data_IF_741238936279
#
_entry.id   IF_741238936279
#
_cell.length_a   1.000
_cell.length_b   1.000
_cell.length_c   1.000
_cell.angle_alpha   90.00
_cell.angle_beta   90.00
_cell.angle_gamma   90.00
#
_symmetry.space_group_name_H-M   'P 1'
#
loop_
_entity.id
_entity.type
_entity.pdbx_description
1 polymer ?
#
# COMPACT_ATOMS: atom_id res chain seq x y z
N UNK A 1 -11.28 2.61 -10.88
CA UNK A 1 -11.20 2.77 -9.62
C UNK A 1 -11.43 1.26 -9.24
N UNK A 2 -9.96 0.81 -8.23
CA UNK A 2 -10.00 -0.19 -7.43
C UNK A 2 -10.84 -0.54 -6.30
N UNK A 3 -11.72 -1.58 -6.36
CA UNK A 3 -12.41 -2.41 -5.51
C UNK A 3 -11.73 -2.26 -3.78
N UNK A 4 -12.87 -2.30 -2.70
CA UNK A 4 -11.75 -2.44 -1.74
C UNK A 4 -11.43 -4.13 -1.37
N UNK A 5 -12.21 -4.85 -2.43
CA UNK A 5 -11.98 -6.16 -2.03
C UNK A 5 -10.67 -6.98 -2.79
N UNK A 6 -10.07 -5.78 -3.59
CA UNK A 6 -9.08 -5.79 -4.50
C UNK A 6 -8.11 -5.34 -3.63
N UNK A 7 -7.86 -4.39 -3.14
CA UNK A 7 -6.95 -3.37 -2.04
C UNK A 7 -6.93 -4.24 -0.83
N UNK A 8 -7.79 -5.04 -0.56
CA UNK A 8 -7.70 -6.34 0.50
C UNK A 8 -6.78 -7.44 0.14
N UNK A 9 -7.11 -7.90 -1.05
CA UNK A 9 -6.12 -8.67 -1.84
C UNK A 9 -4.58 -8.43 -1.62
N UNK A 10 -4.52 -7.56 -2.07
CA UNK A 10 -2.67 -6.82 -2.45
C UNK A 10 -2.04 -6.42 -0.86
N UNK A 11 -3.52 -6.01 -0.21
CA UNK A 11 -2.60 -6.09 1.28
C UNK A 11 -2.65 -7.25 2.22
N UNK A 12 -3.53 -8.34 1.35
CA UNK A 12 -3.06 -9.95 1.98
C UNK A 12 -1.32 -10.01 1.62
N UNK A 13 -1.09 -9.89 0.48
CA UNK A 13 0.16 -10.32 -0.48
C UNK A 13 1.68 -9.69 0.62
N UNK A 14 1.36 -8.33 0.48
CA UNK A 14 2.57 -7.26 1.29
C UNK A 14 2.27 -7.03 2.36
N UNK A 15 1.73 -6.99 2.92
CA UNK A 15 1.14 -6.80 4.63
C UNK A 15 0.37 -7.04 5.42
N UNK A 16 -0.08 -8.56 5.14
CA UNK A 16 -1.53 -9.40 5.79
C UNK A 16 -1.88 -9.40 7.19
N UNK A 17 -1.09 -8.43 7.87
CA UNK A 17 -1.47 -8.19 9.51
C UNK A 17 -1.65 -6.59 9.29
N UNK A 18 -1.52 -5.68 8.37
CA UNK A 18 -2.12 -4.47 8.34
C UNK A 18 -3.53 -4.18 7.73
N UNK A 19 -4.24 -3.93 8.82
CA UNK A 19 -5.21 -3.14 8.42
C UNK A 19 -5.74 -2.29 7.81
N UNK A 20 -6.90 -2.47 6.50
CA UNK A 20 -7.22 -0.94 5.77
C UNK A 20 -8.83 -1.01 6.14
N UNK A 21 -8.55 0.71 6.18
CA UNK A 21 -10.18 1.46 6.84
C UNK A 21 -9.76 2.67 6.12
N UNK A 22 -11.46 2.93 5.01
CA UNK A 22 -11.69 4.32 4.62
C UNK A 22 -12.05 4.83 5.27
N UNK A 23 -11.83 6.21 5.07
CA UNK A 23 -12.30 8.01 6.22
C UNK A 23 -12.41 9.16 5.62
N UNK A 24 -13.51 9.44 5.55
CA UNK A 24 -14.16 10.89 4.88
C UNK A 24 -13.04 11.44 4.88
N UNK A 25 -12.24 12.84 3.89
CA UNK A 25 -11.64 13.56 3.69
C UNK A 25 -10.01 13.11 4.37
N UNK A 26 -9.42 11.85 4.26
CA UNK A 26 -8.23 11.34 3.72
C UNK A 26 -7.42 11.14 2.67
N UNK A 27 -6.33 11.84 2.85
CA UNK A 27 -5.59 11.42 1.55
C UNK A 27 -4.74 10.45 1.52
N UNK A 28 -4.74 9.39 2.35
CA UNK A 28 -4.13 8.46 2.36
C UNK A 28 -3.18 8.14 3.80
N UNK A 29 -3.21 7.45 4.61
CA UNK A 29 -1.84 7.77 5.53
C UNK A 29 -1.48 6.25 6.40
N UNK A 30 -0.28 5.95 6.79
CA UNK A 30 -0.44 4.61 7.39
C UNK A 30 0.30 4.85 9.14
N UNK A 31 -0.69 4.42 10.00
CA UNK A 31 -0.25 4.33 11.11
C UNK A 31 0.11 3.57 12.03
N UNK A 32 1.33 4.24 12.06
CA UNK A 32 2.69 3.12 12.79
C UNK A 32 2.19 2.52 14.34
N UNK A 33 1.64 2.78 14.79
CA UNK A 33 1.05 2.49 16.46
C UNK A 33 0.06 1.61 16.24
N UNK A 34 -1.00 1.48 15.45
CA UNK A 34 -1.69 0.18 15.18
C UNK A 34 -2.16 -0.75 14.02
N UNK A 35 -0.89 -0.27 13.29
CA UNK A 35 -1.05 -1.07 12.09
C UNK A 35 -2.08 -0.81 11.38
N UNK A 36 -2.39 0.44 10.90
CA UNK A 36 -3.74 0.74 9.79
C UNK A 36 -3.38 1.58 9.04
N UNK A 37 -3.50 1.34 7.89
CA UNK A 37 -3.63 1.98 6.55
C UNK A 37 -5.28 3.00 6.61
N UNK A 38 -5.02 4.07 6.70
CA UNK A 38 -6.69 4.55 5.87
C UNK A 38 -6.40 5.42 4.61
N UNK A 39 -7.59 4.94 4.03
CA UNK A 39 -7.66 5.57 2.57
C UNK A 39 -8.53 6.50 2.37
N UNK A 40 -9.15 7.74 1.62
CA UNK A 40 -10.46 8.46 1.88
C UNK A 40 -11.06 7.77 0.44
N UNK A 41 -12.68 8.09 0.28
CA UNK A 41 -13.21 7.30 -0.97
C UNK A 41 -13.04 7.69 -1.86
N UNK A 42 -11.90 8.93 -2.33
CA UNK A 42 -11.71 9.04 -3.72
C UNK A 42 -9.87 7.91 -3.84
N UNK A 43 -9.67 6.90 -2.55
CA UNK A 43 -8.52 6.43 -3.23
C UNK A 43 -8.01 6.16 -4.81
N UNK A 44 -6.65 6.04 -4.64
CA UNK A 44 -6.64 5.22 -6.01
C UNK A 44 -5.47 4.38 -5.92
N UNK A 45 -4.76 3.66 -6.64
CA UNK A 45 -3.74 2.46 -6.43
C UNK A 45 -2.55 2.55 -6.07
N UNK A 46 -2.10 3.80 -6.73
CA UNK A 46 -1.08 4.57 -6.51
C UNK A 46 -0.86 5.18 -5.01
N UNK A 47 -1.95 5.62 -4.47
CA UNK A 47 -1.90 5.50 -2.94
C UNK A 47 -2.01 4.62 -2.19
N UNK A 48 -2.64 4.15 -2.52
CA UNK A 48 -2.23 2.80 -1.57
C UNK A 48 -0.96 2.17 -1.28
N UNK A 49 -0.47 1.19 -2.68
CA UNK A 49 0.62 1.68 -2.07
C UNK A 49 1.97 2.40 -2.03
N UNK A 50 1.33 3.44 -1.92
CA UNK A 50 2.36 4.19 -1.14
C UNK A 50 2.22 3.82 0.46
N UNK A 51 1.24 3.85 0.66
CA UNK A 51 1.02 3.52 2.02
C UNK A 51 1.83 1.82 2.88
N UNK A 52 0.96 1.10 1.82
CA UNK A 52 1.90 -0.34 1.61
C UNK A 52 3.08 -0.28 1.86
N UNK A 53 4.04 0.84 0.98
CA UNK A 53 5.44 0.47 1.10
C UNK A 53 5.77 1.20 2.66
N UNK A 54 4.94 2.22 3.14
CA UNK A 54 5.12 2.39 4.53
C UNK A 54 5.15 1.36 5.52
N UNK A 55 4.50 1.12 5.63
CA UNK A 55 3.70 -0.24 6.11
C UNK A 55 5.08 -1.28 5.97
N UNK A 56 5.37 -1.94 4.93
CA UNK A 56 6.49 -3.35 4.86
C UNK A 56 7.83 -2.59 5.30
N UNK A 57 8.39 -1.40 5.48
CA UNK A 57 9.53 -0.60 5.79
C UNK A 57 9.26 -0.57 7.17
N UNK A 58 8.48 0.06 7.60
CA UNK A 58 7.91 0.07 9.41
C UNK A 58 8.63 -0.91 9.98
N UNK A 59 7.63 -2.19 9.46
CA UNK A 59 7.63 -3.36 10.00
C UNK A 59 8.70 -4.21 9.93
N UNK A 60 9.68 -3.95 8.65
CA UNK A 60 11.28 -4.73 8.45
C UNK A 60 12.00 -3.94 9.20
N UNK A 61 12.11 -2.74 9.20
CA UNK A 61 13.32 -1.93 10.15
C UNK A 61 13.01 -0.40 10.66
N UNK A 62 11.55 -0.38 11.24
CA UNK A 62 11.31 0.98 11.75
C UNK A 62 10.91 1.64 11.15
N UNK A 63 11.31 2.07 9.93
CA UNK A 63 11.85 3.07 8.95
C UNK A 63 10.16 3.60 8.64
N UNK A 64 10.50 4.85 8.62
CA UNK A 64 9.30 6.16 8.36
C UNK A 64 9.21 6.89 7.29
N UNK A 65 10.75 7.28 6.58
CA UNK A 65 10.86 8.67 6.03
C UNK A 65 10.56 8.19 4.46
N UNK A 66 11.28 9.07 3.56
CA UNK A 66 10.70 8.87 2.18
C UNK A 66 11.54 9.02 1.51
N UNK A 67 13.07 7.98 1.68
CA UNK A 67 14.10 8.09 1.27
C UNK A 67 14.60 7.31 -0.18
N UNK A 68 15.62 7.25 -0.41
CA UNK A 68 16.49 6.29 -1.95
C UNK A 68 15.26 4.72 -1.21
N UNK A 69 15.49 3.90 0.18
CA UNK A 69 14.79 2.60 -0.03
C UNK A 69 13.55 2.57 0.16
N UNK A 70 12.75 4.17 0.20
CA UNK A 70 11.25 3.47 0.14
C UNK A 70 11.01 4.11 -1.26
N UNK A 71 11.81 4.75 -2.07
CA UNK A 71 11.98 4.67 -3.49
C UNK A 71 11.81 3.72 -4.25
N UNK A 72 12.84 3.07 -3.93
CA UNK A 72 13.57 1.73 -4.60
C UNK A 72 11.66 0.65 -4.18
N UNK A 73 11.83 0.57 -2.79
CA UNK A 73 10.27 -0.32 -2.63
C UNK A 73 8.99 0.11 -2.84
N UNK A 74 8.73 1.09 -3.75
CA UNK A 74 7.69 1.82 -3.78
C UNK A 74 7.98 1.32 -5.72
N UNK A 75 9.06 1.60 -5.77
CA UNK A 75 9.27 1.32 -7.43
C UNK A 75 8.72 -0.41 -7.78
N UNK A 76 9.62 -1.01 -6.68
CA UNK A 76 9.24 -2.38 -6.88
C UNK A 76 8.00 -2.79 -6.95
N UNK A 77 7.35 -2.15 -5.71
CA UNK A 77 5.38 -3.01 -5.74
C UNK A 77 4.66 -2.11 -6.96
N UNK A 78 5.11 -0.94 -6.86
CA UNK A 78 4.27 -0.72 -8.16
C UNK A 78 4.72 -1.42 -9.54
N UNK A 79 6.17 -1.92 -9.90
CA UNK A 79 5.95 -2.73 -11.08
C UNK A 79 5.28 -4.11 -10.90
N UNK A 80 5.63 -4.84 -9.59
CA UNK A 80 4.67 -6.13 -9.04
C UNK A 80 3.13 -5.91 -9.52
N UNK A 81 2.49 -4.85 -9.04
CA UNK A 81 1.37 -5.08 -8.75
C UNK A 81 0.57 -4.59 -10.40
N UNK A 82 1.17 -4.05 -10.89
CA UNK A 82 0.66 -3.22 -12.42
C UNK A 82 1.59 -4.50 -13.72
N UNK A 83 2.16 -5.32 -13.41
CA UNK A 83 2.70 -6.45 -14.17
C UNK A 83 2.01 -7.22 -13.93
N UNK A 84 1.48 -7.92 -12.34
CA UNK A 84 0.93 -8.56 -12.56
C UNK A 84 -0.16 -8.87 -12.96
N UNK A 85 -1.08 -8.05 -13.55
CA UNK A 85 -2.28 -7.88 -13.81
C UNK A 85 -2.00 -8.17 -15.32
N UNK A 86 -0.80 -8.40 -16.31
CA UNK A 86 -0.76 -8.56 -17.86
C UNK A 86 -0.32 -9.83 -17.57
N UNK A 87 0.92 -9.92 -16.84
CA UNK A 87 1.36 -11.36 -17.01
C UNK A 87 0.38 -13.07 -16.90
N UNK A 88 -0.75 -12.85 -16.69
CA UNK A 88 -2.35 -13.85 -17.12
C UNK A 88 -2.36 -13.77 -18.31
N UNK A 89 -2.06 -13.15 -19.06
CA UNK A 89 -2.14 -13.00 -20.42
C UNK A 89 -1.24 -13.36 -21.08
N UNK A 90 -0.54 -14.18 -20.95
CA UNK A 90 0.83 -14.97 -21.64
C UNK A 90 0.24 -16.06 -21.84
#
# INVERSE_FOLDING_TARGET
MISVIEATKIMRKYCPETKLKIKDGCDGLYLTESDIILIGRDWHLGGLLHEITHAMLYKEDGRTGHDGVFADRFTQLVGEVFCGHQEGKR
#
